data_IF_569332966203
#
_entry.id   IF_569332966203
#
_cell.length_a   1.000
_cell.length_b   1.000
_cell.length_c   1.000
_cell.angle_alpha   90.00
_cell.angle_beta   90.00
_cell.angle_gamma   90.00
#
_symmetry.space_group_name_H-M   'P 1'
#
loop_
_entity.id
_entity.type
_entity.pdbx_description
1 polymer ?
#
# COMPACT_ATOMS: atom_id res chain seq x y z
N UNK A 1 13.18 9.51 10.51
CA UNK A 1 12.99 7.89 10.57
C UNK A 1 11.82 8.34 9.89
N UNK A 2 11.80 7.10 9.01
CA UNK A 2 10.17 6.51 8.54
C UNK A 2 9.45 5.97 9.98
N UNK A 3 8.59 6.16 10.66
CA UNK A 3 8.03 5.65 11.77
C UNK A 3 7.45 4.46 11.24
N UNK A 4 7.58 3.43 11.96
CA UNK A 4 6.87 2.08 11.22
C UNK A 4 5.11 2.01 11.54
N UNK A 5 4.58 1.44 10.44
CA UNK A 5 3.16 1.70 10.17
C UNK A 5 2.66 1.21 11.76
N UNK A 6 1.90 1.83 12.09
CA UNK A 6 1.53 1.32 13.52
C UNK A 6 0.31 -0.12 13.52
N UNK A 7 0.70 -0.75 13.83
CA UNK A 7 -0.81 -1.76 13.85
C UNK A 7 -0.02 -2.74 12.64
N UNK A 8 0.38 -2.46 11.93
CA UNK A 8 0.30 -3.26 10.62
C UNK A 8 0.94 -4.59 10.68
N UNK A 9 1.44 -5.23 11.97
CA UNK A 9 1.32 -6.67 11.94
C UNK A 9 -0.11 -7.14 12.82
N UNK A 10 -0.49 -6.48 13.43
CA UNK A 10 -1.85 -6.86 13.98
C UNK A 10 -3.34 -7.26 12.89
N UNK A 11 -2.97 -5.64 11.92
CA UNK A 11 -3.81 -5.89 10.74
C UNK A 11 -3.78 -7.23 10.25
N UNK A 12 -2.72 -7.44 9.79
CA UNK A 12 -2.58 -8.32 8.66
C UNK A 12 -2.84 -9.84 9.46
N UNK A 13 -2.36 -10.20 10.58
CA UNK A 13 -2.79 -11.22 11.57
C UNK A 13 -4.56 -11.54 11.21
N UNK A 14 -4.77 -10.20 11.99
CA UNK A 14 -6.46 -10.61 11.90
C UNK A 14 -7.07 -11.03 10.73
N UNK A 15 -6.38 -10.41 9.67
CA UNK A 15 -6.82 -11.19 8.05
C UNK A 15 -6.55 -12.51 7.81
N UNK A 16 -5.20 -13.18 8.70
CA UNK A 16 -5.05 -14.84 8.45
C UNK A 16 -5.91 -15.33 8.69
N UNK A 17 -6.07 -16.11 7.38
CA UNK A 17 -7.09 -17.77 8.08
C UNK A 17 -7.31 -18.63 9.02
N UNK A 18 -5.59 -18.56 9.55
CA UNK A 18 -4.93 -19.34 10.45
C UNK A 18 -3.98 -18.79 11.71
N UNK A 19 -3.84 -18.65 12.70
CA UNK A 19 -3.05 -19.25 13.41
C UNK A 19 -1.60 -19.22 13.22
N UNK A 20 -1.41 -18.54 12.19
CA UNK A 20 -0.22 -18.49 11.53
C UNK A 20 1.18 -17.63 12.40
N UNK A 21 2.37 -18.24 12.53
CA UNK A 21 3.58 -17.59 13.39
C UNK A 21 3.87 -16.65 12.37
N UNK A 22 4.28 -15.54 12.30
CA UNK A 22 5.07 -14.52 11.80
C UNK A 22 6.39 -14.43 12.01
N UNK A 23 7.61 -15.07 11.52
CA UNK A 23 8.99 -14.68 12.01
C UNK A 23 9.25 -13.27 11.53
N UNK A 24 10.51 -12.83 12.05
CA UNK A 24 10.72 -11.60 12.49
C UNK A 24 11.54 -11.05 10.63
N UNK A 25 11.78 -12.18 10.04
CA UNK A 25 12.04 -11.65 8.35
C UNK A 25 10.62 -11.41 7.54
N UNK A 26 9.49 -12.37 7.53
CA UNK A 26 8.64 -11.85 7.47
C UNK A 26 7.83 -10.78 7.74
N UNK A 27 7.79 -10.62 8.47
CA UNK A 27 7.68 -9.23 9.53
C UNK A 27 8.01 -8.16 8.39
N UNK A 28 9.32 -7.84 8.54
CA UNK A 28 10.49 -7.15 7.93
C UNK A 28 9.63 -7.17 6.43
N UNK A 29 9.45 -8.23 5.46
CA UNK A 29 8.79 -8.27 4.22
C UNK A 29 7.43 -7.43 4.14
N UNK A 30 7.13 -7.76 5.14
CA UNK A 30 5.23 -7.09 5.24
C UNK A 30 5.30 -5.85 5.26
N UNK A 31 6.11 -4.99 6.25
CA UNK A 31 6.95 -3.92 6.38
C UNK A 31 6.92 -3.48 4.94
N UNK A 32 7.93 -3.84 3.99
CA UNK A 32 8.51 -3.33 2.63
C UNK A 32 7.60 -3.52 1.93
N UNK A 33 6.76 -4.36 1.72
CA UNK A 33 5.60 -4.47 0.88
C UNK A 33 4.92 -3.28 0.70
N UNK A 34 4.32 -3.35 2.20
CA UNK A 34 3.67 -1.92 2.48
C UNK A 34 4.08 -0.87 2.06
N UNK A 35 4.77 -0.74 2.64
CA UNK A 35 5.82 1.03 2.17
C UNK A 35 5.98 0.85 0.46
N UNK A 36 5.97 -0.25 0.17
CA UNK A 36 6.19 0.07 -1.43
C UNK A 36 4.87 0.12 -2.05
N UNK A 37 3.89 -0.26 -1.89
CA UNK A 37 2.51 -0.43 -2.16
C UNK A 37 2.25 0.70 -2.02
N UNK A 38 1.70 1.30 -0.89
CA UNK A 38 2.09 2.92 -0.35
C UNK A 38 2.90 4.35 -1.30
N UNK A 39 3.66 3.99 -1.27
CA UNK A 39 4.49 5.10 -2.26
C UNK A 39 4.07 5.22 -3.73
N UNK A 40 3.99 3.47 -4.82
CA UNK A 40 3.40 3.82 -5.74
C UNK A 40 1.89 4.29 -6.05
N UNK A 41 1.22 3.83 -4.73
CA UNK A 41 -0.40 4.28 -4.81
C UNK A 41 -0.16 5.98 -4.64
N UNK A 42 0.95 6.62 -3.92
CA UNK A 42 0.78 7.92 -3.64
C UNK A 42 1.10 8.93 -4.96
N UNK A 43 2.33 8.29 -5.60
CA UNK A 43 2.88 8.18 -7.03
C UNK A 43 1.85 8.17 -8.15
N UNK A 44 1.06 7.59 -8.25
CA UNK A 44 -0.03 7.57 -8.94
C UNK A 44 -1.06 8.60 -8.68
N UNK A 45 -1.49 8.63 -7.41
CA UNK A 45 -2.77 9.15 -7.08
C UNK A 45 -2.30 11.16 -7.02
N UNK A 46 -0.95 11.40 -6.73
CA UNK A 46 -0.19 12.19 -7.39
C UNK A 46 0.05 12.87 -9.36
N UNK A 47 -0.15 11.78 -9.85
CA UNK A 47 -0.19 12.01 -11.68
C UNK A 47 -1.51 12.22 -11.82
N UNK A 48 -2.43 11.92 -11.12
CA UNK A 48 -3.93 11.93 -11.54
C UNK A 48 -4.35 13.47 -10.80
N UNK A 49 -3.99 13.88 -9.41
CA UNK A 49 -4.01 15.53 -9.12
C UNK A 49 -3.34 16.47 -10.12
N UNK A 50 -1.86 15.98 -11.05
CA UNK A 50 -1.71 16.60 -11.45
C UNK A 50 -2.64 17.19 -12.98
N UNK A 51 -2.97 15.79 -13.52
CA UNK A 51 -3.99 15.58 -14.52
C UNK A 51 -4.82 16.26 -14.52
N UNK A 52 -5.30 16.69 -13.63
CA UNK A 52 -6.68 17.07 -12.90
C UNK A 52 -6.47 18.92 -12.35
N UNK A 53 -5.27 19.07 -12.86
CA UNK A 53 -4.87 20.74 -12.13
C UNK A 53 -5.15 20.93 -10.79
N UNK A 54 -4.96 19.83 -9.93
CA UNK A 54 -5.16 19.89 -8.22
C UNK A 54 -3.62 20.05 -7.45
N UNK A 55 -3.54 20.95 -6.79
CA UNK A 55 -2.67 21.53 -6.02
C UNK A 55 -2.45 20.18 -5.13
N UNK A 56 -3.50 19.30 -4.31
CA UNK A 56 -3.39 18.97 -3.30
C UNK A 56 -4.21 17.03 -3.52
N UNK A 57 -3.52 16.24 -3.10
CA UNK A 57 -3.90 14.53 -3.46
C UNK A 57 -5.22 14.54 -2.74
N UNK A 58 -6.57 13.95 -3.19
CA UNK A 58 -7.74 14.47 -2.59
C UNK A 58 -8.06 12.89 -2.69
N UNK A 59 -9.28 12.28 -1.81
CA UNK A 59 -9.45 11.01 -1.67
C UNK A 59 -10.25 10.53 -3.53
N UNK A 60 -11.15 11.23 -4.47
CA UNK A 60 -11.17 11.04 -5.49
C UNK A 60 -9.61 10.35 -6.22
N UNK A 61 -8.73 11.10 -6.33
CA UNK A 61 -7.95 10.28 -7.27
C UNK A 61 -7.22 9.41 -6.58
N UNK A 62 -7.30 9.15 -5.54
CA UNK A 62 -6.74 7.82 -4.84
C UNK A 62 -7.83 6.18 -5.21
N UNK A 63 -9.22 7.13 -5.13
CA UNK A 63 -10.32 6.17 -5.68
C UNK A 63 -10.11 5.57 -6.92
N UNK A 64 -9.96 6.71 -8.14
CA UNK A 64 -9.15 6.69 -9.38
C UNK A 64 -8.52 5.80 -9.62
N UNK A 65 -6.88 5.31 -8.76
CA UNK A 65 -6.11 4.82 -8.93
C UNK A 65 -5.97 3.32 -8.28
N UNK A 66 -7.42 3.42 -7.00
CA UNK A 66 -6.85 2.43 -6.23
C UNK A 66 -7.66 1.12 -6.89
N UNK A 67 -8.42 1.87 -8.07
CA UNK A 67 -9.48 0.24 -8.49
C UNK A 67 -8.37 -0.26 -9.88
N UNK A 68 -7.74 0.16 -10.07
CA UNK A 68 -6.29 -0.72 -11.27
C UNK A 68 -5.56 -1.06 -10.58
N UNK A 69 -5.33 -1.40 -9.34
CA UNK A 69 -3.78 -2.04 -8.74
C UNK A 69 -4.38 -3.78 -8.54
N UNK A 70 -5.95 -3.84 -8.66
CA UNK A 70 -6.05 -5.17 -7.89
C UNK A 70 -6.45 -5.99 -9.17
N UNK A 71 -5.41 -6.29 -10.24
CA UNK A 71 -5.02 -7.18 -11.16
C UNK A 71 -3.95 -6.70 -11.99
N UNK A 72 -2.82 -6.06 -11.63
CA UNK A 72 -1.60 -5.55 -12.72
C UNK A 72 -0.28 -5.51 -11.98
N UNK A 73 -0.27 -5.25 -10.47
CA UNK A 73 1.10 -5.13 -10.14
C UNK A 73 1.95 -6.25 -8.76
N UNK A 74 1.22 -7.60 -8.93
CA UNK A 74 1.49 -8.75 -8.16
C UNK A 74 1.73 -10.17 -9.43
N UNK A 75 1.94 -9.78 -10.27
CA UNK A 75 2.40 -11.17 -11.71
C UNK A 75 3.53 -10.03 -12.79
N UNK A 76 4.92 -10.08 -11.61
CA UNK A 76 5.85 -9.93 -12.21
C UNK A 76 6.46 -8.91 -13.26
N UNK A 77 7.41 -7.83 -12.81
CA UNK A 77 8.18 -7.56 -13.44
C UNK A 77 9.55 -8.39 -13.26
#
# INVERSE_FOLDING_TARGET
>A
MLNKAPKLKSTVKAKMKSNVKVGPASEAMIELLTLLFLNSLAEEAKAKAFEEKSATIRAQHLKAVSKSKTYRGLIWN
#
